data_IF_760691614860
#
_entry.id   IF_760691614860
#
_cell.length_a   1.000
_cell.length_b   1.000
_cell.length_c   1.000
_cell.angle_alpha   90.00
_cell.angle_beta   90.00
_cell.angle_gamma   90.00
#
_symmetry.space_group_name_H-M   'P 1'
#
loop_
_entity.id
_entity.type
_entity.pdbx_description
1 polymer ?
#
# COMPACT_ATOMS: atom_id res chain seq x y z
N UNK A 1 8.63 26.35 16.26
CA UNK A 1 8.03 24.83 16.56
C UNK A 1 7.13 24.69 17.61
N UNK A 2 6.15 24.57 17.59
CA UNK A 2 4.96 24.05 18.32
C UNK A 2 4.77 22.76 18.90
N UNK A 3 4.81 22.66 20.00
CA UNK A 3 4.98 21.14 20.68
C UNK A 3 4.04 20.47 19.49
N UNK A 4 4.91 19.08 19.95
CA UNK A 4 3.84 18.18 19.07
C UNK A 4 2.40 17.69 20.17
N UNK A 5 1.00 18.10 19.61
CA UNK A 5 -0.20 17.89 20.22
C UNK A 5 -0.02 16.45 20.75
N UNK A 6 0.11 15.35 20.28
CA UNK A 6 0.82 14.19 21.15
C UNK A 6 1.54 14.04 21.77
N UNK A 7 1.35 13.86 23.35
CA UNK A 7 3.28 13.49 24.16
C UNK A 7 3.54 12.23 23.84
N UNK A 8 4.61 11.71 24.63
CA UNK A 8 5.34 10.67 24.64
C UNK A 8 4.20 9.13 24.56
N UNK A 9 3.78 9.81 25.59
CA UNK A 9 2.61 8.48 25.85
C UNK A 9 1.64 8.16 25.20
N UNK A 10 0.97 9.13 24.82
CA UNK A 10 0.10 9.13 23.43
C UNK A 10 0.49 8.93 22.27
N UNK A 11 1.78 8.94 21.73
CA UNK A 11 2.80 8.23 20.74
C UNK A 11 3.41 7.22 20.54
N UNK A 12 3.51 6.47 22.50
CA UNK A 12 3.56 5.14 22.52
C UNK A 12 2.64 3.83 22.57
N UNK A 13 0.91 4.93 22.76
CA UNK A 13 -0.17 4.02 22.91
C UNK A 13 -0.41 3.89 21.19
N UNK A 14 -0.50 4.81 20.41
CA UNK A 14 -0.40 4.45 18.98
C UNK A 14 0.74 3.60 18.18
N UNK A 15 1.83 3.90 18.74
CA UNK A 15 2.74 2.43 18.34
C UNK A 15 2.30 1.16 18.87
N UNK A 16 2.13 0.87 19.91
CA UNK A 16 1.42 -0.38 20.62
C UNK A 16 -0.08 -0.85 19.71
N UNK A 17 -1.13 0.15 19.47
CA UNK A 17 -1.49 -0.13 18.87
C UNK A 17 -1.56 -0.67 17.61
N UNK A 18 -0.08 0.21 16.94
CA UNK A 18 0.29 -0.40 15.61
C UNK A 18 0.78 -1.76 15.60
N UNK A 19 1.32 -2.05 16.47
CA UNK A 19 2.06 -3.08 17.12
C UNK A 19 0.97 -4.38 17.39
N UNK A 20 0.01 -3.72 17.70
CA UNK A 20 -1.03 -5.25 18.37
C UNK A 20 -2.30 -5.37 17.38
N UNK A 21 -2.15 -4.44 15.87
CA UNK A 21 -2.88 -4.43 14.76
C UNK A 21 -2.05 -5.49 13.58
N UNK A 22 -0.63 -5.14 13.15
CA UNK A 22 0.63 -5.76 12.41
C UNK A 22 1.06 -6.53 13.53
N UNK A 23 0.36 -7.45 13.91
CA UNK A 23 1.03 -8.59 14.84
C UNK A 23 2.04 -9.74 13.82
N UNK A 24 3.09 -9.15 13.86
CA UNK A 24 4.07 -10.08 12.87
C UNK A 24 4.31 -11.95 13.34
N UNK A 25 3.68 -12.35 14.55
CA UNK A 25 3.92 -13.37 15.00
C UNK A 25 2.43 -14.16 14.97
N UNK A 26 1.42 -13.05 15.37
CA UNK A 26 0.39 -14.02 15.21
C UNK A 26 -0.74 -13.91 14.30
N UNK A 27 -0.14 -13.48 13.13
CA UNK A 27 -0.93 -13.20 12.13
C UNK A 27 -1.17 -14.48 11.24
N UNK A 28 -2.05 -15.04 10.31
CA UNK A 28 -2.53 -16.04 9.57
C UNK A 28 -2.24 -15.50 8.44
N UNK A 29 -1.30 -16.41 7.31
CA UNK A 29 -1.34 -16.90 6.05
C UNK A 29 -2.90 -16.54 5.66
N UNK A 30 -3.43 -15.65 5.00
CA UNK A 30 -4.88 -15.77 4.10
C UNK A 30 -4.31 -15.94 2.81
N UNK A 31 -3.61 -15.50 1.93
CA UNK A 31 -3.34 -15.90 0.57
C UNK A 31 -2.19 -16.32 0.55
N UNK A 32 -1.60 -17.58 -0.10
CA UNK A 32 -0.50 -18.26 -0.81
C UNK A 32 -0.02 -17.60 -1.89
N UNK A 33 1.37 -17.30 -1.89
CA UNK A 33 2.11 -17.25 -3.57
C UNK A 33 1.86 -18.29 -4.06
N UNK A 34 1.34 -18.07 -5.87
CA UNK A 34 1.91 -19.48 -6.84
C UNK A 34 2.91 -20.06 -6.26
N UNK A 35 4.15 -19.82 -6.01
CA UNK A 35 4.84 -20.78 -5.72
C UNK A 35 6.11 -20.31 -3.86
N UNK A 36 6.56 -21.07 -3.42
CA UNK A 36 7.02 -20.96 -2.44
C UNK A 36 8.33 -20.58 -2.54
N UNK A 37 9.03 -19.53 -3.31
CA UNK A 37 10.18 -18.89 -3.41
C UNK A 37 10.23 -17.52 -3.36
N UNK A 38 11.78 -17.26 -3.55
CA UNK A 38 11.59 -15.71 -3.80
C UNK A 38 11.25 -15.25 -4.81
N UNK A 39 10.95 -13.65 -4.84
CA UNK A 39 10.24 -12.74 -5.85
C UNK A 39 8.27 -13.17 -5.87
N UNK A 40 8.37 -14.70 -5.11
CA UNK A 40 6.61 -14.61 -5.23
C UNK A 40 5.88 -14.34 -4.35
N UNK A 41 4.59 -13.56 -4.32
CA UNK A 41 4.23 -13.23 -3.62
C UNK A 41 2.57 -12.80 -4.04
N UNK A 42 1.78 -12.25 -3.25
CA UNK A 42 0.24 -12.07 -3.37
C UNK A 42 0.27 -10.93 -2.51
N UNK A 43 -0.45 -9.48 -3.03
CA UNK A 43 -0.47 -8.53 -2.61
C UNK A 43 -0.86 -7.06 -3.03
N UNK A 44 -0.11 -6.25 -2.25
CA UNK A 44 -0.23 -4.88 -3.24
C UNK A 44 -1.67 -4.33 -3.53
N UNK A 45 -2.18 -4.39 -2.24
CA UNK A 45 -3.88 -4.08 -2.41
C UNK A 45 -4.68 -3.47 -0.84
N UNK A 46 -5.55 -3.65 -0.85
CA UNK A 46 -6.71 -3.59 0.34
C UNK A 46 -7.87 -4.44 0.39
N UNK A 47 -8.59 -4.35 1.26
CA UNK A 47 -9.48 -4.94 2.10
C UNK A 47 -10.62 -3.85 2.46
N UNK A 48 -11.88 -4.25 2.19
CA UNK A 48 -13.00 -3.22 2.26
C UNK A 48 -13.74 -4.15 2.75
N UNK A 49 -14.95 -3.81 3.29
CA UNK A 49 -16.58 -4.59 3.42
C UNK A 49 -17.54 -4.59 2.07
N UNK A 50 -18.10 -5.75 1.59
CA UNK A 50 -19.39 -5.30 0.73
C UNK A 50 -20.15 -4.87 1.11
N UNK A 51 -21.34 -4.63 0.47
CA UNK A 51 -22.45 -4.15 0.88
C UNK A 51 -23.58 -5.19 1.73
N UNK A 52 -23.01 -6.66 1.09
CA UNK A 52 -23.56 -7.90 2.02
C UNK A 52 -23.16 -8.28 3.36
N UNK A 53 -21.95 -6.94 3.82
CA UNK A 53 -21.19 -7.44 4.79
C UNK A 53 -20.37 -8.23 4.76
N UNK A 54 -20.04 -9.16 3.68
CA UNK A 54 -18.53 -9.96 3.39
C UNK A 54 -17.39 -9.11 3.03
N UNK A 55 -16.30 -9.66 3.52
CA UNK A 55 -15.38 -9.13 3.39
C UNK A 55 -14.56 -9.37 1.60
N UNK A 56 -14.02 -7.98 0.70
CA UNK A 56 -13.37 -8.26 -0.32
C UNK A 56 -12.02 -7.37 -0.01
N UNK A 57 -10.94 -8.21 -1.22
CA UNK A 57 -9.65 -8.50 -0.83
C UNK A 57 -8.90 -8.13 -2.37
N UNK A 58 -8.59 -7.13 -2.81
CA UNK A 58 -8.25 -6.95 -3.97
C UNK A 58 -6.36 -6.68 -3.95
N UNK A 59 -5.76 -7.47 -4.98
CA UNK A 59 -4.40 -7.54 -5.03
C UNK A 59 -3.86 -8.80 -6.21
N UNK A 60 -2.35 -8.40 -6.44
CA UNK A 60 -1.83 -8.79 -7.44
C UNK A 60 -0.93 -9.86 -7.20
N UNK A 61 -1.13 -11.19 -7.75
CA UNK A 61 0.30 -12.19 -8.01
C UNK A 61 1.07 -11.44 -8.79
N UNK A 62 2.34 -11.82 -8.34
CA UNK A 62 3.62 -11.76 -8.52
C UNK A 62 4.17 -13.26 -8.71
N UNK A 63 4.64 -13.27 -10.09
CA UNK A 63 5.87 -14.22 -10.09
C UNK A 63 7.06 -13.89 -10.49
N UNK A 64 8.27 -14.66 -10.29
CA UNK A 64 9.42 -13.86 -10.24
C UNK A 64 9.94 -12.95 -11.00
N UNK A 65 10.61 -12.06 -10.96
CA UNK A 65 11.29 -10.90 -12.15
C UNK A 65 11.03 -9.65 -11.44
N UNK A 66 12.05 -8.49 -12.14
CA UNK A 66 11.68 -7.17 -11.75
C UNK A 66 12.39 -6.14 -12.55
N UNK A 67 11.80 -5.07 -13.12
CA UNK A 67 12.08 -4.02 -13.67
C UNK A 67 13.69 -3.48 -13.43
N UNK A 68 14.23 -4.01 -12.90
CA UNK A 68 15.47 -3.32 -12.04
C UNK A 68 16.38 -4.84 -12.92
N UNK A 69 16.30 -5.58 -13.17
CA UNK A 69 16.92 -6.97 -13.98
C UNK A 69 16.67 -6.72 -15.40
N UNK A 70 15.84 -6.18 -16.13
CA UNK A 70 14.96 -6.63 -16.77
C UNK A 70 14.16 -7.54 -17.26
N UNK A 71 13.37 -7.87 -18.23
CA UNK A 71 12.41 -8.77 -18.94
C UNK A 71 12.12 -10.16 -18.62
N UNK A 72 14.06 -10.72 -18.67
CA UNK A 72 14.46 -11.93 -18.68
C UNK A 72 14.34 -12.92 -17.59
N UNK A 73 13.82 -12.16 -16.87
CA UNK A 73 13.54 -12.86 -15.22
C UNK A 73 12.11 -13.54 -14.60
N UNK A 74 11.25 -13.41 -15.51
CA UNK A 74 10.10 -13.99 -15.43
C UNK A 74 8.44 -12.99 -16.20
N UNK A 75 7.51 -13.43 -16.31
CA UNK A 75 6.62 -12.93 -16.38
C UNK A 75 5.88 -11.43 -15.91
N UNK A 76 6.27 -11.22 -14.77
CA UNK A 76 6.09 -9.86 -13.70
C UNK A 76 4.98 -9.20 -13.58
N UNK A 77 4.15 -9.46 -12.86
CA UNK A 77 2.82 -8.62 -12.46
C UNK A 77 1.53 -9.13 -13.31
N UNK A 78 1.26 -10.63 -12.72
CA UNK A 78 0.53 -12.03 -13.18
C UNK A 78 -0.82 -11.65 -13.77
N UNK A 79 -1.27 -11.17 -12.93
CA UNK A 79 -2.57 -11.44 -12.37
C UNK A 79 -3.54 -10.69 -11.45
N UNK A 80 -4.01 -9.25 -11.72
CA UNK A 80 -5.04 -9.07 -10.48
C UNK A 80 -6.48 -9.48 -10.27
N UNK A 81 -6.44 -10.06 -8.97
CA UNK A 81 -7.61 -10.88 -8.55
C UNK A 81 -8.12 -10.09 -7.38
N UNK A 82 -9.72 -10.53 -7.53
CA UNK A 82 -10.58 -10.28 -5.92
C UNK A 82 -11.00 -11.42 -5.46
N UNK A 83 -10.70 -11.24 -4.53
CA UNK A 83 -10.89 -12.24 -3.30
C UNK A 83 -12.18 -11.99 -2.33
N UNK A 84 -12.81 -13.11 -2.09
CA UNK A 84 -14.55 -12.53 -1.02
C UNK A 84 -14.30 -13.56 -0.03
N UNK A 85 -14.00 -13.05 1.52
CA UNK A 85 -14.68 -13.57 2.70
C UNK A 85 -16.07 -13.79 3.34
N UNK A 86 -16.81 -14.93 3.34
CA UNK A 86 -18.29 -14.64 3.96
C UNK A 86 -18.09 -15.09 5.21
N UNK A 87 -16.82 -15.79 5.89
CA UNK A 87 -16.26 -15.93 7.24
C UNK A 87 -15.80 -15.22 7.88
N UNK A 88 -15.83 -13.92 7.91
CA UNK A 88 -14.84 -13.10 8.86
C UNK A 88 -13.96 -12.78 8.47
N UNK A 89 -13.14 -12.78 7.45
CA UNK A 89 -11.96 -12.55 7.02
C UNK A 89 -10.94 -14.78 7.29
N UNK A 90 -11.75 -15.47 7.96
CA UNK A 90 -10.94 -16.42 8.29
C UNK A 90 -10.54 -17.37 6.92
N UNK A 91 -11.49 -17.31 5.95
CA UNK A 91 -10.91 -17.91 4.46
C UNK A 91 -11.51 -16.98 3.35
N UNK A 92 -10.69 -17.03 2.08
CA UNK A 92 -10.91 -15.65 0.62
C UNK A 92 -11.02 -16.99 -0.60
N UNK A 93 -12.12 -16.97 -0.80
CA UNK A 93 -12.20 -17.64 -1.82
C UNK A 93 -11.93 -16.51 -3.06
N UNK A 94 -11.26 -16.76 -4.34
CA UNK A 94 -11.13 -15.77 -5.47
C UNK A 94 -12.29 -15.92 -6.06
N UNK A 95 -13.12 -14.43 -6.92
CA UNK A 95 -14.43 -14.09 -7.13
C UNK A 95 -14.40 -13.88 -8.35
N UNK A 96 -13.11 -12.64 -8.75
CA UNK A 96 -12.61 -12.39 -9.95
C UNK A 96 -11.46 -12.07 -10.07
N UNK A 97 -10.62 -12.26 -11.46
CA UNK A 97 -9.50 -12.08 -11.98
C UNK A 97 -9.47 -11.39 -13.22
N UNK A 98 -8.18 -10.68 -13.65
CA UNK A 98 -8.21 -10.34 -14.68
C UNK A 98 -6.09 -10.36 -15.21
N UNK A 99 -6.45 -10.66 -16.24
CA UNK A 99 -4.84 -10.87 -16.47
C UNK A 99 -4.44 -9.35 -17.45
N UNK A 100 -3.09 -9.56 -17.71
CA UNK A 100 -2.76 -8.33 -18.63
C UNK A 100 -3.60 -7.67 -19.59
N UNK A 101 -3.72 -9.11 -20.48
CA UNK A 101 -4.59 -9.10 -21.73
C UNK A 101 -5.76 -8.49 -21.57
N UNK A 102 -6.87 -8.31 -20.82
CA UNK A 102 -7.97 -8.23 -20.06
C UNK A 102 -7.89 -6.75 -19.74
N UNK A 103 -6.83 -6.23 -18.85
CA UNK A 103 -6.63 -4.97 -18.74
C UNK A 103 -6.65 -4.61 -19.51
N UNK A 104 -5.53 -4.98 -20.71
CA UNK A 104 -5.01 -4.20 -21.69
C UNK A 104 -5.93 -3.84 -22.25
N UNK A 105 -6.60 -4.24 -23.07
CA UNK A 105 -7.46 -4.16 -24.15
C UNK A 105 -6.48 -3.93 -24.98
N UNK A 106 -6.77 -2.92 -25.82
CA UNK A 106 -5.92 -2.59 -27.24
C UNK A 106 -4.81 -1.96 -26.96
N UNK A 107 -4.20 -1.38 -25.61
CA UNK A 107 -3.04 -0.93 -25.17
C UNK A 107 -2.15 -1.96 -24.21
N UNK A 108 -0.80 -2.49 -24.92
CA UNK A 108 -0.49 -3.74 -24.16
C UNK A 108 0.04 -2.86 -22.72
N UNK A 109 -0.39 -4.10 -21.47
CA UNK A 109 0.01 -3.82 -20.39
C UNK A 109 1.36 -4.82 -20.29
N UNK A 110 2.79 -4.18 -19.73
CA UNK A 110 3.62 -4.99 -19.73
C UNK A 110 3.83 -5.37 -18.32
N UNK A 111 2.89 -4.61 -17.61
CA UNK A 111 3.06 -5.11 -15.49
C UNK A 111 1.99 -4.82 -15.28
N UNK A 112 1.35 -5.48 -13.97
CA UNK A 112 0.69 -4.73 -13.09
C UNK A 112 1.28 -4.72 -11.49
N UNK A 113 0.86 -3.93 -11.35
CA UNK A 113 1.33 -3.53 -10.04
C UNK A 113 0.43 -3.52 -8.82
N UNK A 114 0.21 -2.39 -7.53
CA UNK A 114 -0.93 -2.24 -6.13
C UNK A 114 -1.89 -1.83 -7.11
N UNK A 115 -3.23 -2.11 -6.21
CA UNK A 115 -4.19 -2.05 -6.65
C UNK A 115 -5.22 -1.46 -5.10
N UNK A 116 -5.88 -0.36 -4.98
CA UNK A 116 -7.29 -0.40 -4.19
C UNK A 116 -8.45 -0.28 -4.44
N UNK A 117 -9.65 -1.06 -3.94
CA UNK A 117 -11.20 -1.20 -4.19
C UNK A 117 -11.49 -0.69 -3.16
N UNK A 118 -12.41 0.47 -3.75
CA UNK A 118 -12.93 1.11 -2.96
C UNK A 118 -14.91 0.65 -3.81
N UNK A 119 -15.86 0.36 -2.05
CA UNK A 119 -17.43 0.24 -2.40
C UNK A 119 -18.37 1.06 -1.71
N UNK A 120 -19.49 0.97 -2.44
CA UNK A 120 -20.52 2.01 -1.32
C UNK A 120 -21.63 1.08 -1.96
N UNK A 121 -23.02 1.83 -1.42
CA UNK A 121 -24.20 1.55 -2.14
C UNK A 121 -24.70 1.95 -3.47
N UNK A 122 -23.46 2.51 -4.64
CA UNK A 122 -24.03 2.75 -5.90
C UNK A 122 -23.05 2.28 -6.48
N UNK A 123 -22.24 1.62 -5.83
CA UNK A 123 -20.95 0.56 -7.01
C UNK A 123 -19.81 0.31 -6.18
N UNK A 124 -18.88 -0.07 -7.01
CA UNK A 124 -17.60 -0.94 -6.44
C UNK A 124 -16.86 0.36 -7.94
N UNK A 125 -15.42 0.24 -7.57
CA UNK A 125 -14.51 0.61 -8.36
C UNK A 125 -13.27 0.18 -7.72
N UNK A 126 -12.07 0.06 -8.90
CA UNK A 126 -10.78 -0.26 -8.96
C UNK A 126 -10.78 0.93 -9.36
N UNK A 127 -9.37 0.92 -8.59
CA UNK A 127 -7.88 1.43 -9.03
C UNK A 127 -6.75 0.87 -9.10
N UNK A 128 -5.83 1.04 -10.24
CA UNK A 128 -4.95 0.27 -10.48
C UNK A 128 -3.76 0.76 -11.21
N UNK A 129 -2.37 0.52 -10.65
CA UNK A 129 -1.31 1.04 -11.61
C UNK A 129 -0.47 -0.40 -12.34
N UNK A 130 -0.38 0.22 -13.65
CA UNK A 130 -0.08 -0.62 -14.73
C UNK A 130 1.28 0.15 -15.17
N UNK A 131 1.99 -1.18 -15.57
CA UNK A 131 3.11 -0.32 -16.70
C UNK A 131 3.16 -0.49 -17.85
N UNK A 132 2.82 0.86 -18.82
CA UNK A 132 2.51 0.46 -20.06
C UNK A 132 3.31 1.46 -21.13
N UNK A 133 3.66 0.70 -22.74
CA UNK A 133 4.46 1.50 -23.30
C UNK A 133 4.87 2.86 -23.53
N UNK A 134 5.23 3.77 -22.87
CA UNK A 134 5.35 5.02 -23.11
C UNK A 134 6.84 5.84 -22.46
N UNK A 135 7.37 6.23 -23.72
CA UNK A 135 8.47 6.67 -23.74
C UNK A 135 9.14 7.99 -22.88
N UNK A 136 9.98 7.48 -22.04
CA UNK A 136 10.61 8.66 -21.27
C UNK A 136 10.50 10.17 -22.19
N UNK A 137 10.93 11.15 -21.42
CA UNK A 137 10.97 12.67 -22.12
C UNK A 137 11.94 12.36 -22.65
N UNK A 138 12.48 13.02 -24.12
CA UNK A 138 13.27 12.96 -24.82
C UNK A 138 14.92 13.10 -24.61
N UNK A 139 14.68 13.99 -23.91
CA UNK A 139 16.27 14.19 -23.01
C UNK A 139 16.82 13.21 -22.00
N UNK A 140 16.01 12.01 -21.51
CA UNK A 140 15.90 10.88 -20.67
C UNK A 140 16.39 9.85 -21.09
N UNK A 141 15.43 9.98 -22.68
CA UNK A 141 15.53 8.42 -23.63
C UNK A 141 16.17 7.78 -22.96
N UNK A 142 17.32 8.02 -23.16
CA UNK A 142 18.99 7.00 -22.71
C UNK A 142 18.79 6.12 -21.89
N UNK A 143 17.80 6.77 -20.84
CA UNK A 143 17.83 6.02 -19.08
C UNK A 143 16.98 4.70 -19.34
N UNK A 144 15.92 5.29 -20.07
CA UNK A 144 14.79 4.23 -20.62
C UNK A 144 15.44 2.53 -20.65
N UNK A 145 14.76 1.99 -20.26
CA UNK A 145 15.24 0.33 -20.57
C UNK A 145 14.97 -0.09 -21.00
N UNK A 146 15.26 -0.92 -21.98
CA UNK A 146 14.71 -1.81 -23.16
C UNK A 146 13.23 -2.50 -22.49
N UNK A 147 12.23 -2.34 -23.27
CA UNK A 147 11.17 -3.34 -22.91
C UNK A 147 10.61 -3.03 -21.20
N UNK A 148 11.20 -1.74 -20.79
CA UNK A 148 10.18 -0.87 -20.23
C UNK A 148 8.99 -0.15 -20.41
N UNK A 149 8.27 0.26 -19.56
CA UNK A 149 7.71 1.71 -19.35
C UNK A 149 7.20 2.61 -18.54
N UNK A 150 6.74 3.18 -18.59
CA UNK A 150 5.73 4.44 -17.58
C UNK A 150 4.91 3.79 -16.87
N UNK A 151 5.02 3.78 -15.63
CA UNK A 151 3.72 3.85 -14.59
C UNK A 151 2.44 4.51 -14.48
N UNK A 152 1.36 4.30 -14.67
CA UNK A 152 0.31 5.42 -14.24
C UNK A 152 -0.77 4.36 -13.65
N UNK A 153 -2.06 5.26 -13.07
CA UNK A 153 -2.65 5.05 -12.10
C UNK A 153 -4.12 4.95 -13.02
N UNK A 154 -4.84 3.72 -13.51
CA UNK A 154 -6.22 3.29 -14.40
C UNK A 154 -6.54 2.99 -13.60
N UNK A 155 -8.00 3.53 -13.78
CA UNK A 155 -9.25 3.49 -12.96
C UNK A 155 -10.55 2.67 -13.77
N UNK A 156 -11.64 1.31 -13.23
CA UNK A 156 -12.33 1.00 -13.49
C UNK A 156 -13.72 0.47 -12.68
N UNK A 157 -14.89 0.73 -13.20
CA UNK A 157 -16.03 0.53 -11.71
C UNK A 157 -17.33 -0.21 -12.79
N UNK A 158 -18.22 -0.55 -11.76
CA UNK A 158 -19.62 -1.04 -12.02
C UNK A 158 -20.55 -1.03 -10.94
N UNK A 159 -21.59 -1.28 -10.97
CA UNK A 159 -22.99 -1.05 -10.04
C UNK A 159 -22.09 -2.24 -9.05
N UNK A 160 -21.84 -2.64 -8.77
CA UNK A 160 -21.56 -4.00 -7.90
C UNK A 160 -20.44 -4.54 -7.99
N UNK A 161 -19.83 -5.42 -6.89
CA UNK A 161 -18.38 -5.85 -7.04
C UNK A 161 -18.66 -6.99 -7.87
N UNK A 162 -19.51 -7.67 -8.45
CA UNK A 162 -19.48 -8.49 -9.03
C UNK A 162 -19.69 -8.53 -10.69
N UNK A 163 -19.88 -7.00 -10.68
CA UNK A 163 -20.31 -6.29 -12.16
C UNK A 163 -18.74 -5.96 -12.69
N UNK A 164 -17.64 -6.11 -11.47
CA UNK A 164 -16.20 -5.13 -12.39
C UNK A 164 -15.43 -5.96 -13.23
N UNK A 165 -15.39 -5.10 -14.25
CA UNK A 165 -14.68 -5.22 -15.53
C UNK A 165 -13.78 -4.39 -16.22
N UNK A 166 -12.42 -5.06 -15.94
CA UNK A 166 -11.20 -3.81 -16.59
C UNK A 166 -11.47 -3.94 -18.24
N UNK A 167 -12.00 -4.87 -18.88
CA UNK A 167 -11.93 -4.79 -20.34
C UNK A 167 -12.67 -3.69 -21.14
N UNK A 168 -14.00 -3.30 -20.90
CA UNK A 168 -15.00 -2.58 -20.77
C UNK A 168 -14.72 -1.02 -20.16
N UNK A 169 -14.18 -0.66 -19.20
CA UNK A 169 -14.23 0.30 -18.10
C UNK A 169 -13.06 1.07 -18.25
N UNK A 170 -11.71 0.65 -18.40
CA UNK A 170 -10.67 1.51 -18.02
C UNK A 170 -10.49 2.74 -18.07
N UNK A 171 -10.00 3.58 -17.72
CA UNK A 171 -10.06 5.10 -17.78
C UNK A 171 -8.87 5.46 -16.74
N UNK A 172 -7.48 5.87 -17.67
CA UNK A 172 -6.33 6.85 -16.97
C UNK A 172 -6.72 7.83 -16.00
N UNK A 173 -6.30 7.81 -14.73
CA UNK A 173 -6.77 8.94 -13.75
C UNK A 173 -5.35 9.53 -13.44
N UNK A 174 -4.07 9.10 -13.27
CA UNK A 174 -2.92 9.93 -12.72
C UNK A 174 -1.96 9.48 -13.59
N UNK A 175 -1.12 10.64 -14.31
CA UNK A 175 0.62 9.80 -14.89
C UNK A 175 1.24 10.88 -14.08
N UNK A 176 2.77 10.72 -13.78
CA UNK A 176 3.40 11.46 -13.97
C UNK A 176 4.58 11.82 -14.80
N UNK A 177 4.33 13.31 -15.28
CA UNK A 177 5.12 13.94 -16.53
C UNK A 177 6.51 14.40 -15.97
N UNK A 178 6.82 14.93 -14.48
CA UNK A 178 7.93 15.32 -13.97
C UNK A 178 8.87 13.75 -13.59
N UNK A 179 10.13 14.41 -14.24
CA UNK A 179 11.02 12.93 -14.25
C UNK A 179 11.49 12.68 -12.82
N UNK A 180 11.57 13.72 -11.91
CA UNK A 180 11.35 13.45 -10.70
C UNK A 180 10.45 12.61 -9.75
N UNK A 181 9.46 12.61 -10.75
CA UNK A 181 8.22 11.41 -10.24
C UNK A 181 7.19 11.07 -11.12
N UNK A 182 8.36 10.89 -12.27
CA UNK A 182 8.17 10.22 -13.53
C UNK A 182 6.61 8.54 -13.46
N UNK A 183 6.98 8.19 -12.12
CA UNK A 183 6.27 6.45 -12.62
C UNK A 183 5.25 6.88 -11.08
N UNK A 184 4.21 6.51 -11.15
CA UNK A 184 2.93 6.57 -10.16
C UNK A 184 2.76 5.14 -10.17
N UNK A 185 2.53 5.08 -8.74
CA UNK A 185 2.39 3.58 -8.40
C UNK A 185 1.59 3.13 -7.49
N UNK A 186 0.75 1.87 -7.48
CA UNK A 186 0.44 1.35 -5.77
C UNK A 186 -0.49 1.97 -5.49
N UNK A 187 -1.86 2.47 -5.77
CA UNK A 187 -2.64 3.70 -5.01
C UNK A 187 -3.26 2.46 -3.70
N UNK A 188 -3.69 3.50 -2.95
CA UNK A 188 -4.43 3.13 -1.89
C UNK A 188 -5.62 4.10 -1.38
N UNK A 189 -6.43 4.10 -0.79
CA UNK A 189 -7.73 4.66 -0.89
C UNK A 189 -8.18 4.96 0.11
N UNK A 190 -8.50 6.23 0.78
CA UNK A 190 -8.93 6.42 2.73
C UNK A 190 -10.09 6.85 2.49
N UNK A 191 -10.91 7.55 3.18
CA UNK A 191 -11.71 7.98 3.67
C UNK A 191 -11.29 9.80 3.78
N UNK A 192 -12.19 10.63 2.58
CA UNK A 192 -11.52 12.06 2.81
C UNK A 192 -11.32 12.58 4.46
N UNK A 193 -10.59 13.77 4.42
CA UNK A 193 -10.04 14.69 5.60
C UNK A 193 -11.26 14.82 5.88
N UNK A 194 -12.15 16.09 5.16
CA UNK A 194 -13.36 16.46 6.16
C UNK A 194 -14.66 15.57 6.13
N UNK A 195 -14.83 15.67 7.79
CA UNK A 195 -16.09 14.42 7.83
C UNK A 195 -17.34 14.80 7.20
N UNK A 196 -17.69 16.14 6.77
CA UNK A 196 -18.61 16.74 6.16
C UNK A 196 -18.92 16.28 4.99
N UNK A 197 -17.61 15.69 4.26
CA UNK A 197 -17.85 15.69 3.03
C UNK A 197 -17.37 13.91 2.66
N UNK A 198 -18.82 13.19 3.06
CA UNK A 198 -18.51 11.91 2.73
C UNK A 198 -18.43 11.27 1.43
N UNK A 199 -18.62 12.33 0.04
CA UNK A 199 -18.15 11.81 -0.68
C UNK A 199 -16.46 11.66 -1.56
N UNK A 200 -16.17 12.41 -1.07
CA UNK A 200 -14.79 12.60 -1.56
C UNK A 200 -13.77 11.85 -0.83
N UNK A 201 -12.79 11.45 -1.54
CA UNK A 201 -11.50 10.29 -0.96
C UNK A 201 -10.42 10.53 -1.21
N UNK A 202 -9.57 10.17 -0.25
CA UNK A 202 -7.79 10.72 -0.62
C UNK A 202 -7.27 9.35 -1.23
N UNK A 203 -6.75 9.38 -2.11
CA UNK A 203 -5.87 8.81 -3.01
C UNK A 203 -4.61 9.03 -2.45
N UNK A 204 -3.75 7.90 -2.19
CA UNK A 204 -2.45 8.09 -1.97
C UNK A 204 -2.00 6.98 -2.85
N UNK A 205 -0.43 7.66 -3.21
CA UNK A 205 0.13 6.15 -3.91
C UNK A 205 1.63 6.63 -3.43
N UNK A 206 2.10 5.86 -4.57
CA UNK A 206 3.81 5.91 -4.61
C UNK A 206 4.34 6.70 -6.18
N UNK A 207 5.62 7.25 -6.10
CA UNK A 207 6.11 8.10 -7.12
C UNK A 207 7.15 7.22 -7.34
N UNK A 208 7.84 7.33 -8.29
CA UNK A 208 9.46 6.87 -8.40
C UNK A 208 10.04 7.88 -9.56
N UNK A 209 11.30 8.42 -8.88
CA UNK A 209 11.99 9.00 -10.53
C UNK A 209 12.29 8.37 -11.35
N UNK A 210 12.37 8.76 -12.93
CA UNK A 210 12.84 8.17 -14.07
C UNK A 210 14.46 7.50 -13.72
N UNK A 211 14.96 7.89 -12.71
CA UNK A 211 16.30 6.53 -12.66
C UNK A 211 16.12 5.10 -11.57
N UNK A 212 14.71 5.61 -10.66
CA UNK A 212 13.97 4.12 -9.69
C UNK A 212 15.42 4.49 -8.68
N UNK A 213 15.87 5.90 -8.47
CA UNK A 213 16.90 5.77 -7.59
C UNK A 213 16.20 5.80 -5.59
N UNK A 214 15.29 6.57 -5.76
CA UNK A 214 14.16 6.60 -4.59
C UNK A 214 12.80 6.15 -5.05
N UNK A 215 12.14 6.34 -3.42
CA UNK A 215 10.07 6.00 -4.18
C UNK A 215 10.11 7.02 -3.01
N UNK A 216 8.73 8.06 -2.97
CA UNK A 216 8.29 8.82 -2.47
C UNK A 216 6.25 8.44 -2.42
N UNK A 217 5.94 9.21 -1.62
CA UNK A 217 4.53 8.78 -0.98
C UNK A 217 4.35 10.17 -1.88
N UNK A 218 3.21 10.34 -3.16
CA UNK A 218 1.88 11.53 -3.39
C UNK A 218 0.93 11.04 -2.92
N UNK A 219 -0.27 11.73 -2.84
CA UNK A 219 -1.60 12.21 -2.40
C UNK A 219 -2.31 12.71 -3.27
N UNK A 220 -3.44 12.73 -4.35
CA UNK A 220 -4.55 13.20 -4.52
C UNK A 220 -5.86 13.35 -3.97
N UNK A 221 -7.07 14.39 -3.76
CA UNK A 221 -8.26 13.91 -3.45
C UNK A 221 -8.98 14.25 -4.99
N UNK A 222 -9.61 13.22 -4.54
CA UNK A 222 -10.86 12.53 -5.74
C UNK A 222 -12.20 12.40 -5.46
N UNK A 223 -13.20 12.68 -5.97
CA UNK A 223 -14.45 13.32 -6.04
C UNK A 223 -15.15 11.84 -6.31
N UNK A 224 -16.43 11.69 -5.78
CA UNK A 224 -17.12 10.67 -6.24
C UNK A 224 -17.17 9.80 -7.59
N UNK A 225 -16.69 10.79 -8.35
CA UNK A 225 -16.46 10.12 -9.82
C UNK A 225 -15.32 9.31 -9.90
N UNK A 226 -14.39 9.68 -9.36
CA UNK A 226 -13.18 8.91 -9.09
C UNK A 226 -11.93 10.14 -9.45
N UNK A 227 -12.54 11.03 -9.96
CA UNK A 227 -11.77 12.55 -11.21
C UNK A 227 -10.68 12.97 -9.77
N UNK A 228 -9.36 13.51 -10.55
CA UNK A 228 -8.56 14.37 -9.38
C UNK A 228 -9.79 15.42 -8.97
N UNK A 229 -9.27 16.15 -8.21
CA UNK A 229 -9.57 17.39 -7.93
C UNK A 229 -8.28 18.32 -7.51
N UNK A 230 -7.72 17.58 -6.63
CA UNK A 230 -5.95 18.20 -6.25
C UNK A 230 -4.66 17.20 -6.04
N UNK A 231 -4.03 17.68 -5.67
CA UNK A 231 -2.73 16.58 -5.70
C UNK A 231 -1.38 17.05 -5.26
N UNK A 232 -0.52 16.08 -4.77
CA UNK A 232 0.97 16.84 -5.02
C UNK A 232 1.82 15.23 -4.56
N UNK A 233 3.00 15.87 -4.64
CA UNK A 233 4.21 14.29 -4.91
C UNK A 233 5.08 14.63 -4.08
N UNK A 234 5.58 13.70 -3.13
CA UNK A 234 6.61 14.02 -1.79
C UNK A 234 6.46 14.87 -0.51
N UNK A 235 5.03 14.25 -0.01
CA UNK A 235 4.24 15.22 0.78
C UNK A 235 4.92 14.45 2.36
N UNK A 236 5.30 12.94 2.25
CA UNK A 236 6.16 12.40 2.99
C UNK A 236 7.55 11.96 2.98
N UNK A 237 8.29 12.86 3.42
CA UNK A 237 9.87 12.87 2.97
C UNK A 237 10.33 11.79 3.57
N UNK A 238 11.53 10.73 3.01
CA UNK A 238 12.38 10.42 3.23
C UNK A 238 12.82 10.03 4.28
N UNK A 239 13.37 9.24 5.48
CA UNK A 239 13.89 9.57 7.05
C UNK A 239 14.87 9.24 6.62
N UNK A 240 15.92 9.31 7.97
CA UNK A 240 16.96 9.52 8.60
C UNK A 240 17.67 8.41 8.45
N UNK A 241 17.15 7.01 8.75
CA UNK A 241 17.73 5.47 9.50
C UNK A 241 17.84 4.93 8.83
N UNK A 242 16.42 4.34 8.29
CA UNK A 242 16.18 2.86 7.68
C UNK A 242 15.27 3.38 6.47
N UNK A 243 14.85 3.98 6.40
CA UNK A 243 13.99 4.37 5.11
C UNK A 243 14.13 5.24 4.53
N UNK A 244 15.64 5.64 4.49
CA UNK A 244 16.64 6.37 3.56
C UNK A 244 16.17 6.77 2.02
N UNK A 245 15.72 5.76 1.42
CA UNK A 245 15.60 5.51 -0.13
C UNK A 245 14.18 5.52 -0.49
N UNK A 246 13.72 4.88 0.17
CA UNK A 246 11.68 4.59 0.10
C UNK A 246 11.35 5.00 1.50
N UNK A 247 10.24 5.62 1.15
CA UNK A 247 8.51 6.41 1.93
C UNK A 247 7.67 6.29 1.45
N UNK A 248 6.77 4.82 1.24
CA UNK A 248 5.35 5.18 0.67
C UNK A 248 4.54 4.93 1.65
N UNK A 249 3.37 5.41 1.81
CA UNK A 249 2.19 5.15 2.77
C UNK A 249 1.51 4.55 2.02
N UNK A 250 1.50 3.63 2.69
CA UNK A 250 0.10 1.96 1.90
C UNK A 250 -1.21 1.59 2.90
N UNK A 251 -1.32 2.93 3.95
CA UNK A 251 -2.34 2.86 4.83
C UNK A 251 -2.97 3.98 5.34
N UNK A 252 -3.83 4.73 5.82
CA UNK A 252 -4.33 5.49 6.63
C UNK A 252 -5.29 4.72 7.13
N UNK A 253 -5.18 4.97 8.58
CA UNK A 253 -6.54 4.26 9.45
C UNK A 253 -6.38 5.35 10.68
N UNK A 254 -7.94 5.98 10.17
CA UNK A 254 -8.61 7.51 11.39
C UNK A 254 -8.29 6.15 12.89
N UNK A 255 -7.52 7.47 13.60
CA UNK A 255 -8.08 6.64 15.56
C UNK A 255 -8.88 6.69 15.87
N UNK A 256 -9.41 5.92 16.73
CA UNK A 256 -11.12 5.95 17.13
C UNK A 256 -10.54 6.53 18.14
N UNK A 257 -11.54 7.52 18.75
CA UNK A 257 -11.84 8.55 19.54
C UNK A 257 -12.23 7.70 20.77
N UNK A 258 -10.94 6.91 21.87
CA UNK A 258 -11.24 6.34 23.08
C UNK A 258 -10.28 6.42 23.57
N UNK A 259 -10.58 6.77 25.26
CA UNK A 259 -9.51 6.66 25.58
C UNK A 259 -8.58 8.02 26.34
N UNK A 260 -7.44 7.93 25.85
CA UNK A 260 -6.33 9.08 26.11
C UNK A 260 -6.89 10.09 24.87
N UNK A 261 -7.42 9.45 23.41
CA UNK A 261 -7.62 10.15 22.56
C UNK A 261 -9.26 10.47 22.10
N UNK A 262 -10.13 10.55 23.10
CA UNK A 262 -11.25 10.99 23.17
C UNK A 262 -11.63 12.12 22.66
N UNK A 263 -10.83 13.01 23.03
CA UNK A 263 -10.94 14.54 23.27
C UNK A 263 -10.11 14.92 22.61
N UNK A 264 -9.32 14.63 21.30
CA UNK A 264 -8.11 15.24 20.65
C UNK A 264 -8.80 15.45 19.34
N UNK A 265 -8.15 16.54 18.29
CA UNK A 265 -8.36 16.68 16.83
C UNK A 265 -8.64 15.14 16.37
N UNK A 266 -9.44 15.56 15.47
CA UNK A 266 -9.28 13.61 14.53
C UNK A 266 -7.54 13.64 13.75
N UNK A 267 -7.37 12.54 14.31
CA UNK A 267 -5.95 12.21 13.69
C UNK A 267 -5.59 10.56 13.16
N UNK A 268 -4.74 10.37 12.51
CA UNK A 268 -4.89 9.36 11.70
C UNK A 268 -3.57 8.27 12.11
N UNK A 269 -3.02 7.58 11.99
CA UNK A 269 -2.29 6.47 11.74
C UNK A 269 -1.83 6.43 10.21
N UNK A 270 -0.38 6.90 10.47
CA UNK A 270 0.14 6.14 8.70
C UNK A 270 0.95 5.07 8.78
N UNK A 271 0.63 3.73 7.85
CA UNK A 271 1.23 3.14 7.73
C UNK A 271 2.04 2.82 6.39
N UNK A 272 3.59 2.71 6.15
CA UNK A 272 4.13 3.08 5.08
C UNK A 272 5.68 2.09 5.08
N UNK A 273 6.09 1.53 3.94
CA UNK A 273 6.82 0.67 3.62
C UNK A 273 7.74 2.12 3.36
N UNK A 274 9.21 1.39 3.95
CA UNK A 274 10.47 1.49 3.76
C UNK A 274 11.92 0.80 3.26
N UNK A 275 12.55 1.18 3.23
CA UNK A 275 13.58 0.88 2.77
C UNK A 275 14.90 1.92 2.90
N UNK A 276 16.21 0.97 3.45
CA UNK A 276 17.32 1.97 3.90
C UNK A 276 18.14 2.42 1.93
N UNK A 277 18.06 1.51 0.87
CA UNK A 277 18.16 1.30 -0.35
C UNK A 277 17.47 0.91 -0.90
N UNK A 278 17.52 1.43 -2.65
CA UNK A 278 16.69 0.46 -3.45
C UNK A 278 16.98 -0.86 -4.70
N UNK A 279 18.51 -1.26 -3.88
CA UNK A 279 19.24 -2.21 -3.80
C UNK A 279 19.86 -3.19 -2.60
N UNK A 280 19.93 -3.90 -3.16
CA UNK A 280 20.78 -5.16 -1.85
C UNK A 280 21.58 -4.77 -1.58
N UNK A 281 22.10 -4.41 -0.05
CA UNK A 281 23.79 -4.44 0.21
C UNK A 281 23.94 -5.62 1.11
N UNK A 282 25.32 -5.71 0.46
CA UNK A 282 26.30 -6.63 1.22
C UNK A 282 26.82 -5.97 2.50
N UNK A 283 26.29 -6.85 3.73
CA UNK A 283 26.60 -6.20 4.89
C UNK A 283 28.32 -7.24 5.17
N UNK A 284 29.06 -6.05 5.65
CA UNK A 284 29.99 -6.14 6.36
C UNK A 284 30.51 -7.11 6.97
N UNK A 285 31.56 -8.06 6.97
CA UNK A 285 31.61 -9.71 8.04
C UNK A 285 31.47 -8.81 9.57
N UNK A 286 32.08 -7.60 10.17
CA UNK A 286 32.37 -7.50 11.55
C UNK A 286 30.88 -6.18 11.35
N UNK A 287 30.05 -6.39 10.90
CA UNK A 287 28.89 -5.58 10.95
C UNK A 287 27.78 -6.34 11.40
N UNK A 288 27.07 -5.29 12.35
CA UNK A 288 25.56 -6.35 12.92
C UNK A 288 24.73 -6.64 11.89
N UNK A 289 24.47 -7.66 11.70
CA UNK A 289 23.14 -8.29 10.82
C UNK A 289 22.27 -8.00 11.23
N UNK A 290 21.84 -7.34 10.24
CA UNK A 290 20.10 -6.34 10.51
C UNK A 290 19.15 -6.47 9.07
N UNK A 291 17.81 -6.45 9.50
CA UNK A 291 17.09 -6.12 8.11
C UNK A 291 17.24 -4.50 7.53
N UNK A 292 17.19 -4.59 6.28
CA UNK A 292 17.85 -3.30 5.45
C UNK A 292 16.59 -2.45 4.81
N UNK A 293 15.86 -3.85 4.35
CA UNK A 293 14.52 -3.26 3.45
C UNK A 293 15.36 -2.86 2.02
N UNK A 294 15.03 -3.37 0.64
CA UNK A 294 15.65 -3.12 -0.37
C UNK A 294 14.08 -3.20 -1.55
N UNK A 295 14.07 -2.75 -2.83
CA UNK A 295 13.34 -2.80 -3.62
C UNK A 295 12.46 -4.28 -3.81
N UNK A 296 11.00 -4.51 -3.60
CA UNK A 296 10.28 -5.53 -2.93
C UNK A 296 10.51 -6.15 -2.19
N UNK A 297 11.42 -5.94 -1.25
CA UNK A 297 11.88 -6.61 0.22
C UNK A 297 11.67 -5.30 1.28
N UNK A 298 11.14 -4.48 1.16
CA UNK A 298 10.73 -3.16 1.85
C UNK A 298 10.19 -3.33 3.58
N UNK A 299 10.47 -2.75 4.43
CA UNK A 299 10.20 -2.87 5.87
C UNK A 299 9.36 -2.01 5.95
N UNK A 300 8.61 -1.89 7.06
CA UNK A 300 7.13 -1.53 7.61
C UNK A 300 7.34 -0.48 8.87
N UNK A 301 6.77 0.97 8.20
CA UNK A 301 6.90 1.47 9.25
C UNK A 301 5.46 2.35 9.98
N UNK A 302 5.65 3.05 11.12
CA UNK A 302 4.38 3.61 11.25
C UNK A 302 4.16 5.12 11.63
N UNK A 303 3.76 6.63 11.22
CA UNK A 303 3.56 7.61 11.39
C UNK A 303 2.62 8.17 11.96
N UNK A 304 1.55 9.67 12.25
CA UNK A 304 0.58 9.49 12.88
C UNK A 304 0.21 11.45 12.14
N UNK A 305 -0.71 11.99 12.34
CA UNK A 305 -0.56 13.31 11.55
C UNK A 305 -2.17 13.66 12.01
N UNK A 306 -2.35 15.19 12.27
CA UNK A 306 -3.60 15.61 12.24
C UNK A 306 -4.48 15.27 11.26
N UNK A 307 -5.43 15.29 10.99
CA UNK A 307 -6.77 14.93 9.81
C UNK A 307 -6.73 16.72 8.78
N UNK A 308 -6.75 17.64 10.12
CA UNK A 308 -6.86 19.12 9.49
C UNK A 308 -5.19 19.31 9.11
N UNK A 309 -4.18 18.84 9.26
CA UNK A 309 -3.29 19.34 8.96
C UNK A 309 -2.27 18.70 7.70
N UNK A 310 -2.78 18.00 7.51
CA UNK A 310 -2.90 16.83 6.19
C UNK A 310 -2.83 18.19 4.79
N UNK A 311 -1.62 17.58 3.73
CA UNK A 311 -0.83 16.72 3.99
C UNK A 311 0.51 17.01 4.48
N UNK A 312 0.63 18.23 5.30
CA UNK A 312 1.56 18.77 6.49
C UNK A 312 1.50 17.83 7.69
N UNK A 313 2.57 18.12 8.54
CA UNK A 313 2.95 17.88 10.08
C UNK A 313 2.56 16.41 10.20
N UNK A 314 3.00 15.27 9.15
CA UNK A 314 2.52 14.04 9.72
C UNK A 314 4.35 13.62 10.47
N UNK A 315 4.22 13.02 11.56
CA UNK A 315 5.40 12.56 12.56
C UNK A 315 5.52 11.16 12.67
N UNK A 316 7.03 10.78 12.22
CA UNK A 316 6.85 9.06 12.45
C UNK A 316 7.00 8.78 14.14
N UNK A 317 6.41 7.43 14.22
CA UNK A 317 6.58 7.07 15.23
C UNK A 317 7.73 6.03 15.36
N UNK A 318 8.28 5.11 14.29
CA UNK A 318 9.24 4.63 13.70
C UNK A 318 10.36 5.28 13.03
N UNK A 319 11.14 5.99 14.00
CA UNK A 319 12.15 7.18 13.00
C UNK A 319 13.37 6.41 12.83
N UNK A 320 13.63 5.85 13.87
CA UNK A 320 15.26 4.88 14.14
C UNK A 320 15.22 3.50 13.53
N UNK A 321 13.59 3.15 13.81
CA UNK A 321 13.80 2.00 13.42
C UNK A 321 13.08 1.25 12.51
N UNK A 322 12.18 0.41 12.47
CA UNK A 322 11.14 0.10 11.31
C UNK A 322 10.10 -0.58 12.55
N UNK A 323 9.08 -0.62 12.14
CA UNK A 323 7.97 -0.92 13.36
C UNK A 323 7.62 -2.38 13.24
N UNK A 324 7.44 -2.67 11.89
CA UNK A 324 7.27 -4.39 11.79
C UNK A 324 8.59 -4.97 10.65
N UNK A 325 8.91 -5.60 10.70
CA UNK A 325 9.86 -7.18 10.34
C UNK A 325 9.58 -8.15 10.26
N UNK A 326 9.42 -8.97 9.01
CA UNK A 326 9.21 -10.41 9.25
C UNK A 326 10.48 -10.76 10.59
N UNK A 327 10.19 -12.24 10.92
CA UNK A 327 11.45 -13.09 11.79
C UNK A 327 11.91 -13.80 10.67
N UNK A 328 11.48 -13.60 9.42
CA UNK A 328 12.05 -14.64 8.22
C UNK A 328 12.73 -14.13 7.13
N UNK A 329 13.53 -14.84 6.60
CA UNK A 329 13.62 -14.34 4.65
C UNK A 329 14.82 -12.70 5.20
N UNK A 330 14.43 -11.89 4.36
CA UNK A 330 15.11 -10.62 4.34
C UNK A 330 14.46 -9.99 5.51
N UNK A 331 13.20 -10.12 6.15
CA UNK A 331 12.63 -9.26 7.23
C UNK A 331 11.60 -8.26 6.13
N UNK A 332 11.17 -8.81 5.11
CA UNK A 332 10.12 -7.66 4.66
C UNK A 332 9.20 -8.05 5.54
N UNK A 333 8.58 -6.85 5.94
CA UNK A 333 6.67 -6.79 5.95
C UNK A 333 6.59 -5.31 5.68
N UNK A 334 5.62 -5.17 4.68
CA UNK A 334 5.25 -4.25 3.70
C UNK A 334 3.75 -4.15 3.32
N UNK A 335 3.12 -3.12 2.43
CA UNK A 335 1.76 -2.82 2.04
C UNK A 335 0.86 -3.22 2.90
N UNK A 336 0.89 -2.82 4.37
CA UNK A 336 -0.30 -2.82 5.38
C UNK A 336 -1.45 -1.93 4.82
N UNK A 337 -2.56 -2.67 5.09
CA UNK A 337 -3.89 -2.12 4.92
C UNK A 337 -4.60 -2.48 6.03
N UNK A 338 -5.24 -1.46 6.46
CA UNK A 338 -6.23 -1.71 7.64
C UNK A 338 -7.81 -1.29 7.59
N UNK A 339 -8.92 -1.64 7.92
CA UNK A 339 -10.45 -1.60 8.15
C UNK A 339 -10.80 -1.48 9.65
N UNK A 340 -11.51 -0.51 10.05
CA UNK A 340 -12.58 -0.56 10.96
C UNK A 340 -13.54 -1.34 10.45
N UNK A 341 -14.00 -2.14 11.47
CA UNK A 341 -15.71 -2.95 11.26
C UNK A 341 -15.95 -3.14 12.92
N UNK A 342 -17.15 -3.83 13.05
CA UNK A 342 -17.90 -3.87 14.06
C UNK A 342 -17.43 -4.59 15.16
N UNK A 343 -16.57 -5.39 15.22
CA UNK A 343 -15.72 -6.13 16.26
C UNK A 343 -14.31 -5.69 16.32
N UNK A 344 -13.94 -4.49 15.87
CA UNK A 344 -12.71 -3.62 15.76
C UNK A 344 -11.90 -3.31 14.65
N UNK A 345 -10.37 -3.55 14.60
CA UNK A 345 -9.51 -3.66 13.32
C UNK A 345 -9.50 -4.78 12.50
N UNK A 346 -9.41 -5.12 11.24
CA UNK A 346 -8.21 -6.09 10.76
C UNK A 346 -7.58 -5.42 9.65
N UNK A 347 -6.74 -6.28 9.55
CA UNK A 347 -5.37 -5.79 9.15
C UNK A 347 -4.67 -6.72 8.15
N UNK A 348 -4.55 -6.75 7.24
CA UNK A 348 -3.48 -7.63 5.99
C UNK A 348 -1.95 -6.51 5.89
N UNK A 349 -1.09 -7.52 5.26
CA UNK A 349 -0.01 -7.03 4.98
C UNK A 349 0.79 -7.85 4.19
N UNK A 350 2.15 -7.81 3.64
CA UNK A 350 2.75 -8.96 3.01
C UNK A 350 4.09 -8.86 3.73
N UNK A 351 4.56 -10.26 4.36
CA UNK A 351 5.14 -10.56 4.96
C UNK A 351 6.19 -11.59 4.61
N UNK A 352 7.80 -11.57 4.43
CA UNK A 352 8.52 -12.43 4.28
C UNK A 352 8.43 -13.91 4.64
N UNK A 353 8.86 -15.24 3.73
CA UNK A 353 8.69 -16.29 4.53
C UNK A 353 10.15 -16.73 4.80
N UNK A 354 10.25 -18.11 5.47
CA UNK A 354 11.42 -18.75 5.54
C UNK A 354 12.00 -19.31 4.02
N UNK A 355 11.56 -19.23 2.51
CA UNK A 355 11.56 -19.45 1.46
C UNK A 355 12.17 -18.09 0.81
N UNK A 356 11.67 -17.29 1.38
CA UNK A 356 11.56 -15.63 0.88
C UNK A 356 10.71 -15.88 -0.23
N UNK A 357 9.43 -16.19 -0.26
CA UNK A 357 7.98 -16.15 -1.04
C UNK A 357 7.58 -14.74 0.39
N UNK A 358 6.51 -13.56 -0.23
CA UNK A 358 5.71 -13.28 0.65
C UNK A 358 4.23 -13.44 0.87
N UNK A 359 3.79 -14.52 1.28
CA UNK A 359 2.41 -14.70 1.56
C UNK A 359 1.66 -13.09 2.17
N UNK A 360 0.78 -13.03 1.83
CA UNK A 360 -0.23 -12.13 2.32
C UNK A 360 -0.91 -12.55 3.73
N UNK A 361 -0.59 -11.95 4.80
CA UNK A 361 -1.12 -11.90 6.24
C UNK A 361 -1.96 -11.20 6.46
N UNK A 362 -3.08 -11.72 7.43
CA UNK A 362 -4.09 -10.78 8.52
C UNK A 362 -4.19 -10.72 9.47
N UNK A 363 -4.71 -10.25 10.37
CA UNK A 363 -4.94 -10.81 12.06
C UNK A 363 -5.89 -9.28 12.34
N UNK A 364 -7.03 -9.67 13.23
CA UNK A 364 -7.84 -9.33 13.75
C UNK A 364 -7.75 -8.82 14.93
N UNK A 365 -7.91 -7.37 15.45
CA UNK A 365 -7.43 -7.08 16.99
C UNK A 365 -9.10 -6.44 17.39
N UNK A 366 -9.39 -7.11 18.11
CA UNK A 366 -11.00 -6.76 19.08
C UNK A 366 -11.37 -5.63 19.53
N UNK A 367 -12.53 -5.22 19.51
CA UNK A 367 -13.12 -4.29 20.01
C UNK A 367 -12.28 -3.60 21.81
N UNK A 368 -12.63 -4.90 22.75
CA UNK A 368 -12.21 -5.16 23.63
C UNK A 368 -10.42 -4.81 23.95
N UNK A 369 -9.89 -5.14 22.99
CA UNK A 369 -8.25 -5.27 23.06
C UNK A 369 -7.95 -3.82 22.24
N UNK A 370 -8.70 -3.24 21.34
CA UNK A 370 -8.71 -2.00 21.01
C UNK A 370 -8.17 -0.87 22.65
N UNK A 371 -9.97 -0.91 22.98
CA UNK A 371 -10.07 -0.13 24.42
C UNK A 371 -8.75 -0.17 25.29
N UNK A 372 -8.43 -1.28 25.40
CA UNK A 372 -7.15 -1.69 26.72
C UNK A 372 -6.04 -1.46 26.02
N UNK A 373 -5.87 -0.97 24.80
CA UNK A 373 -4.52 -0.47 24.21
C UNK A 373 -4.71 1.03 24.16
N UNK A 374 -5.62 1.97 24.46
CA UNK A 374 -6.32 3.20 24.26
C UNK A 374 -6.49 3.94 25.19
N UNK A 375 -7.09 3.00 26.32
CA UNK A 375 -7.51 3.85 27.51
C UNK A 375 -5.82 3.44 28.24
#
# INVERSE_FOLDING_TARGET
MSDPILDAGQQAKLLRLARALVDVRQGRVLVTPTEPAEGYWFGGGNVVRDTDGSLLMVGRYRDAGDSRTGLAAGPRGRELALLRSTDDGRTFAKVAAWSKKEIGGSSPVLSIEGAALHVTSDGAQIFLSTERQRRYPKRLQSFQKPGTGVWAIDRFGAASSAGLDAGSGLRRILTGDDPAYLHVKDPNLSPGLDPSNVTERLLLYCTHPYNWSSSASGWARIDEAGDIICGGDDFFGRGPVWDVAASRITCRLPVPRIGVFADLPALSLYFYDGAECLRAHDTHHHGVSRPRGYSCEELGGVAWGIDADFPEGLRRLSLLQPAFVSPHGSGCNRYVCAIADDDGLFAIWQQSSQRRSQPLMGHRLTSRRLRSLLD
#
